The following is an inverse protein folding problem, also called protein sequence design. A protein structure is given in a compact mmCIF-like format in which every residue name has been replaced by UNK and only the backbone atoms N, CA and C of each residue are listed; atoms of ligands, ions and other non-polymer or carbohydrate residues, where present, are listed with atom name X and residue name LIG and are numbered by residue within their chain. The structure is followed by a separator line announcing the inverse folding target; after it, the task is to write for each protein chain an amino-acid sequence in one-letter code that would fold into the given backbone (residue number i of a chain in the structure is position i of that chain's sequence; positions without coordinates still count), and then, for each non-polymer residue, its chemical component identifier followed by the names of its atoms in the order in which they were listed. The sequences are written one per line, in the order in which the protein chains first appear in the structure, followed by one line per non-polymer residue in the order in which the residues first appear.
data_IF_791345979140
#
_entry.id   IF_791345979140
#
_cell.length_a   1.000
_cell.length_b   1.000
_cell.length_c   1.000
_cell.angle_alpha   90.00
_cell.angle_beta   90.00
_cell.angle_gamma   90.00
#
_symmetry.space_group_name_H-M   'P 1'
#
loop_
_entity.id
_entity.type
_entity.pdbx_description
1 polymer ?
#
# COMPACT_ATOMS: atom_id res chain seq x y z
N UNK A 1 -11.06 34.96 -34.16
CA UNK A 1 -9.93 35.03 -32.68
C UNK A 1 -11.22 34.36 -31.40
N UNK A 2 -12.29 33.85 -31.71
CA UNK A 2 -12.74 32.92 -30.63
C UNK A 2 -12.75 31.59 -30.24
N UNK A 3 -12.41 30.88 -31.32
CA UNK A 3 -12.21 29.41 -31.27
C UNK A 3 -10.98 28.62 -29.86
N UNK A 4 -9.65 29.89 -30.02
CA UNK A 4 -8.81 30.01 -28.85
C UNK A 4 -9.44 30.50 -27.63
N UNK A 5 -9.58 31.21 -27.67
CA UNK A 5 -10.16 31.64 -26.44
C UNK A 5 -10.98 31.04 -25.51
N UNK A 6 -12.10 30.34 -26.46
CA UNK A 6 -13.37 28.98 -25.69
C UNK A 6 -12.49 27.97 -25.19
N UNK A 7 -11.30 27.74 -26.34
CA UNK A 7 -10.57 26.41 -25.68
C UNK A 7 -9.50 26.92 -24.43
N UNK A 8 -8.94 27.92 -24.71
CA UNK A 8 -8.29 27.94 -23.41
C UNK A 8 -8.99 28.46 -21.73
N UNK A 9 -10.11 28.63 -21.74
CA UNK A 9 -11.10 28.60 -20.99
C UNK A 9 -11.70 27.40 -20.78
N UNK A 10 -11.63 26.48 -21.40
CA UNK A 10 -12.15 25.20 -21.37
C UNK A 10 -11.02 24.48 -20.92
N UNK A 11 -9.44 24.59 -21.26
CA UNK A 11 -8.89 24.08 -21.08
C UNK A 11 -8.28 24.38 -19.11
N UNK A 12 -8.32 25.27 -18.78
CA UNK A 12 -8.50 25.90 -17.63
C UNK A 12 -9.20 25.66 -16.57
N UNK A 13 -10.45 25.57 -17.08
CA UNK A 13 -11.15 24.88 -16.02
C UNK A 13 -10.98 23.61 -15.76
N UNK A 14 -10.40 22.74 -16.75
CA UNK A 14 -10.42 20.95 -16.58
C UNK A 14 -8.93 21.15 -15.64
N UNK A 15 -8.34 22.14 -16.00
CA UNK A 15 -6.97 22.03 -15.20
C UNK A 15 -6.88 22.46 -13.25
N UNK A 16 -8.16 23.11 -13.40
CA UNK A 16 -8.46 23.37 -12.08
C UNK A 16 -9.14 22.68 -11.49
N UNK A 17 -10.09 21.71 -12.28
CA UNK A 17 -10.64 20.53 -11.51
C UNK A 17 -9.95 19.33 -11.59
N UNK A 18 -9.03 19.56 -12.30
CA UNK A 18 -7.75 18.17 -11.91
C UNK A 18 -7.18 18.14 -10.91
N UNK A 19 -6.44 20.09 -10.85
CA UNK A 19 -5.53 20.17 -10.18
C UNK A 19 -6.36 20.25 -8.49
N UNK A 20 -7.66 20.68 -8.21
CA UNK A 20 -8.14 20.17 -6.97
C UNK A 20 -8.23 18.35 -6.66
N UNK A 21 -8.64 17.99 -7.87
CA UNK A 21 -8.20 16.23 -7.21
C UNK A 21 -7.08 15.47 -7.34
N UNK A 22 -5.79 16.14 -8.10
CA UNK A 22 -4.36 15.68 -7.68
C UNK A 22 -4.24 16.11 -6.51
N UNK A 23 -4.38 17.21 -5.40
CA UNK A 23 -4.09 17.37 -4.01
C UNK A 23 -4.35 16.12 -3.24
N UNK A 24 -4.77 14.73 -3.81
CA UNK A 24 -4.86 13.92 -2.80
C UNK A 24 -4.33 12.40 -3.37
N UNK A 25 -3.39 12.60 -4.27
CA UNK A 25 -2.64 11.76 -5.77
C UNK A 25 -1.07 11.65 -4.78
N UNK A 26 -0.31 12.48 -4.44
CA UNK A 26 1.09 12.26 -4.05
C UNK A 26 1.45 12.96 -2.74
N UNK A 27 1.17 12.03 -1.43
CA UNK A 27 2.13 12.36 -0.44
C UNK A 27 3.36 11.26 -0.98
N UNK A 28 4.63 11.54 -1.13
CA UNK A 28 5.64 10.76 -1.37
C UNK A 28 5.68 10.13 0.28
N UNK A 29 5.75 8.80 0.15
CA UNK A 29 6.13 8.55 1.14
C UNK A 29 7.61 7.95 0.71
N UNK A 30 8.73 8.55 1.17
CA UNK A 30 10.00 7.52 1.50
C UNK A 30 10.03 6.27 1.66
N UNK A 31 9.12 5.86 2.06
CA UNK A 31 8.87 4.08 2.27
C UNK A 31 7.89 3.62 1.41
N UNK A 32 8.88 1.78 1.65
CA UNK A 32 8.56 1.15 0.77
C UNK A 32 7.08 0.12 0.94
N UNK A 33 6.09 0.99 1.55
CA UNK A 33 4.50 0.73 2.08
C UNK A 33 4.15 -0.39 0.76
N UNK A 34 3.98 0.10 -0.56
CA UNK A 34 3.61 -0.10 -1.77
C UNK A 34 4.11 -1.21 -2.13
N UNK A 35 5.85 -1.50 -1.90
CA UNK A 35 6.48 -2.66 -2.63
C UNK A 35 6.11 -3.89 -1.39
N UNK A 36 6.01 -3.02 -0.47
CA UNK A 36 5.74 -4.72 0.45
C UNK A 36 4.51 -4.83 0.73
N UNK A 37 3.56 -4.04 0.02
CA UNK A 37 2.04 -4.96 -0.09
C UNK A 37 2.05 -5.74 -1.47
N UNK A 38 2.64 -5.34 -2.73
CA UNK A 38 2.97 -5.95 -3.96
C UNK A 38 3.35 -7.33 -3.56
N UNK A 39 4.42 -7.25 -3.15
CA UNK A 39 5.41 -8.58 -2.45
C UNK A 39 4.68 -9.42 -1.49
N UNK A 40 4.08 -8.88 -1.08
CA UNK A 40 2.93 -9.98 -0.32
C UNK A 40 1.52 -10.17 -1.02
N UNK A 41 1.19 -9.39 -2.36
CA UNK A 41 0.39 -10.28 -3.14
C UNK A 41 1.14 -10.86 -4.43
N UNK A 42 2.21 -11.11 -4.46
CA UNK A 42 3.17 -12.46 -4.89
C UNK A 42 3.33 -13.19 -4.40
N UNK A 43 3.24 -12.97 -3.01
CA UNK A 43 3.04 -14.60 -1.85
C UNK A 43 2.05 -14.92 -2.05
N UNK A 44 0.73 -14.30 -1.99
CA UNK A 44 -0.33 -14.80 -1.76
C UNK A 44 -0.93 -15.31 -3.24
N UNK A 45 -0.48 -15.24 -4.40
CA UNK A 45 -0.75 -15.49 -5.69
C UNK A 45 0.41 -17.04 -5.92
N UNK A 46 1.81 -16.78 -5.29
CA UNK A 46 2.39 -17.97 -5.40
C UNK A 46 2.76 -18.74 -4.10
N UNK A 47 2.15 -19.63 -3.60
CA UNK A 47 1.92 -20.91 -3.11
C UNK A 47 3.04 -21.87 -2.53
N UNK A 48 3.62 -21.35 -1.17
CA UNK A 48 4.96 -21.64 -0.95
C UNK A 48 6.52 -20.55 -1.86
N UNK A 49 5.91 -19.61 -1.80
CA UNK A 49 6.89 -18.87 -2.03
C UNK A 49 7.71 -17.75 -1.06
N UNK A 50 8.80 -17.71 -0.72
CA UNK A 50 9.51 -16.92 -0.12
C UNK A 50 10.21 -15.35 -0.37
N UNK A 51 10.04 -14.32 0.05
CA UNK A 51 10.35 -13.16 -0.18
C UNK A 51 10.78 -12.85 1.03
N UNK A 52 12.59 -12.11 0.96
CA UNK A 52 13.28 -11.79 2.11
C UNK A 52 13.66 -10.30 1.52
N UNK A 53 13.19 -9.41 2.17
CA UNK A 53 13.57 -8.06 1.64
C UNK A 53 13.81 -7.07 2.93
N UNK A 54 14.58 -6.29 2.00
CA UNK A 54 14.79 -4.41 3.50
C UNK A 54 13.68 -3.80 2.61
N UNK A 55 12.69 -3.16 4.27
CA UNK A 55 12.16 -2.53 3.38
C UNK A 55 12.30 -1.16 4.46
N UNK A 56 11.75 0.13 3.58
CA UNK A 56 11.41 1.32 4.61
C UNK A 56 10.45 1.24 5.30
N UNK A 57 9.77 1.20 5.96
CA UNK A 57 8.10 1.11 6.28
C UNK A 57 7.78 2.61 7.36
N UNK A 58 6.72 2.91 6.89
CA UNK A 58 5.96 4.08 8.02
C UNK A 58 5.54 2.83 9.29
N UNK A 59 5.15 3.51 10.55
CA UNK A 59 5.00 3.28 11.90
C UNK A 59 3.87 2.39 11.52
N UNK A 60 3.39 0.92 11.98
CA UNK A 60 2.80 0.07 11.52
C UNK A 60 2.51 -1.04 12.21
N UNK A 61 1.48 -1.58 12.40
CA UNK A 61 0.98 -3.01 13.40
C UNK A 61 0.48 -3.79 12.11
N UNK A 62 1.01 -5.36 12.66
CA UNK A 62 0.61 -6.37 11.32
C UNK A 62 -0.50 -6.78 12.44
N UNK A 63 -1.98 -6.87 12.29
CA UNK A 63 -3.18 -8.37 13.29
C UNK A 63 -3.65 -8.78 12.33
N UNK A 64 -3.67 -10.42 12.41
CA UNK A 64 -4.16 -11.55 11.36
C UNK A 64 -5.17 -10.76 10.91
N UNK A 65 -4.95 -10.42 9.46
CA UNK A 65 -5.66 -9.99 7.91
C UNK A 65 -5.84 -8.58 7.93
N UNK A 66 -4.83 -7.71 8.95
CA UNK A 66 -4.95 -6.35 9.04
C UNK A 66 -3.44 -6.02 9.06
N UNK A 67 -3.33 -4.66 8.44
CA UNK A 67 -2.43 -3.74 8.32
C UNK A 67 -2.50 -2.26 8.97
N UNK A 68 -2.45 -2.08 10.22
CA UNK A 68 -3.01 -0.62 10.41
C UNK A 68 -1.51 0.29 10.85
N UNK A 69 -1.71 1.23 9.26
CA UNK A 69 -1.01 2.08 9.88
C UNK A 69 -0.85 3.47 11.06
N UNK A 70 -0.19 3.65 11.66
CA UNK A 70 -0.02 4.79 12.48
C UNK A 70 0.07 6.06 11.94
N UNK A 71 -0.19 6.32 10.77
CA UNK A 71 -0.54 7.49 9.98
C UNK A 71 -1.54 7.42 9.03
N UNK A 72 -2.17 8.83 8.96
CA UNK A 72 -3.24 8.55 7.90
C UNK A 72 -2.93 8.87 7.31
N UNK A 73 -2.38 7.52 6.44
CA UNK A 73 -2.27 7.50 4.78
C UNK A 73 -3.17 6.83 3.72
N UNK A 74 -3.78 7.09 2.98
CA UNK A 74 -4.16 6.33 2.00
C UNK A 74 -3.69 5.93 0.73
N UNK A 75 -3.74 4.54 0.78
CA UNK A 75 -3.23 3.57 -0.05
C UNK A 75 -4.11 2.17 -0.51
N UNK A 76 -4.94 2.76 -1.17
CA UNK A 76 -6.27 1.83 -1.71
C UNK A 76 -5.85 1.50 -3.45
N UNK A 77 -4.77 0.79 -3.13
CA UNK A 77 -4.31 0.18 -5.15
C UNK A 77 -4.04 -1.22 -4.93
N UNK A 78 -4.38 -1.95 -3.92
CA UNK A 78 -3.24 -3.21 -3.90
C UNK A 78 -4.74 -3.80 -3.10
N UNK A 79 -4.65 -3.23 -2.06
CA UNK A 79 -5.61 -4.14 -1.40
C UNK A 79 -6.83 -3.02 -0.78
N UNK A 80 -7.97 -3.40 -0.32
CA UNK A 80 -8.72 -2.75 0.34
C UNK A 80 -8.61 -1.90 1.49
N UNK A 81 -8.55 -0.40 1.46
CA UNK A 81 -8.34 -0.31 2.72
C UNK A 81 -9.45 0.78 3.43
N UNK A 82 -9.61 1.01 4.72
CA UNK A 82 -10.87 1.15 5.29
C UNK A 82 -10.25 2.67 6.41
N UNK A 83 -10.54 3.70 6.60
CA UNK A 83 -9.22 4.78 7.49
C UNK A 83 -7.96 4.63 6.91
N UNK A 84 -7.62 3.74 8.13
CA UNK A 84 -5.96 3.75 7.91
C UNK A 84 -5.44 2.38 8.39
N UNK A 85 -6.42 1.42 7.77
CA UNK A 85 -6.38 -0.24 8.10
C UNK A 85 -6.76 -0.94 6.78
N UNK A 86 -5.62 -1.26 5.91
CA UNK A 86 -5.10 -1.58 4.63
C UNK A 86 -5.88 -3.83 5.39
N UNK A 87 -6.75 -4.38 4.57
CA UNK A 87 -6.95 -5.88 4.61
C UNK A 87 -6.15 -6.68 3.73
N UNK A 88 -5.57 -6.98 4.19
CA UNK A 88 -4.60 -8.05 3.41
C UNK A 88 -4.22 -9.30 4.46
N UNK A 89 -4.14 -11.17 3.33
CA UNK A 89 -4.27 -12.04 4.12
C UNK A 89 -2.82 -12.33 4.60
N UNK A 90 -2.41 -11.83 5.56
CA UNK A 90 -0.93 -11.36 6.50
C UNK A 90 -1.42 -12.06 7.94
N UNK A 91 -0.52 -12.76 8.40
CA UNK A 91 -0.41 -13.25 9.87
C UNK A 91 1.16 -12.44 9.98
N UNK A 92 1.22 -12.20 11.83
CA UNK A 92 2.76 -11.84 11.58
C UNK A 92 2.89 -11.64 13.53
N UNK A 93 4.01 -12.42 13.57
CA UNK A 93 4.63 -12.78 14.94
C UNK A 93 5.02 -11.15 15.72
N UNK A 94 5.05 -10.25 14.39
CA UNK A 94 5.43 -8.74 15.02
C UNK A 94 4.18 -7.68 15.34
N UNK A 95 4.38 -7.60 16.03
CA UNK A 95 3.16 -6.53 16.90
C UNK A 95 3.24 -4.74 16.37
N UNK A 96 4.73 -4.50 16.17
CA UNK A 96 4.80 -3.42 15.50
C UNK A 96 6.07 -2.74 14.52
N UNK A 97 5.92 -2.54 13.59
CA UNK A 97 7.08 -2.05 12.07
C UNK A 97 7.14 -0.69 12.49
N UNK A 98 8.53 -0.07 11.93
CA UNK A 98 8.80 1.28 11.86
C UNK A 98 10.29 0.79 11.10
N UNK A 99 10.50 2.14 10.23
CA UNK A 99 11.92 2.39 9.10
C UNK A 99 12.67 1.16 8.46
N UNK A 100 14.02 1.28 8.69
CA UNK A 100 14.47 0.15 7.57
C UNK A 100 14.18 -1.29 8.51
N UNK A 101 13.24 -2.49 8.02
CA UNK A 101 13.10 -2.94 8.66
C UNK A 101 13.32 -4.61 7.65
N UNK A 102 13.85 -5.82 7.76
CA UNK A 102 14.57 -6.91 6.83
C UNK A 102 13.28 -7.42 7.62
N UNK A 103 12.23 -8.15 6.34
CA UNK A 103 11.33 -9.12 6.57
C UNK A 103 11.15 -10.41 5.68
N UNK A 104 10.80 -10.93 5.99
CA UNK A 104 10.48 -11.99 5.24
C UNK A 104 9.04 -12.24 5.56
N UNK A 105 8.83 -12.67 3.97
CA UNK A 105 7.35 -12.78 3.62
C UNK A 105 7.51 -14.30 2.95
N UNK A 106 6.46 -15.26 3.64
CA UNK A 106 6.57 -16.46 3.19
C UNK A 106 5.11 -16.57 3.11
N UNK A 107 4.42 -17.46 2.08
CA UNK A 107 3.35 -17.70 1.49
C UNK A 107 2.84 -19.36 2.50
N UNK A 108 1.93 -19.28 3.11
CA UNK A 108 1.56 -20.82 3.76
C UNK A 108 -0.06 -20.98 3.53
N UNK A 109 -0.45 -21.57 3.62
CA UNK A 109 -1.96 -22.65 3.70
C UNK A 109 -2.38 -22.52 5.32
N UNK A 110 -3.51 -21.77 5.35
CA UNK A 110 -4.23 -21.74 6.57
C UNK A 110 -5.72 -21.97 6.65
N UNK A 111 -6.23 -22.55 6.72
CA UNK A 111 -7.60 -22.97 7.17
C UNK A 111 -8.25 -23.13 4.97
N UNK A 112 -7.14 -23.42 4.17
CA UNK A 112 -7.83 -23.78 2.65
C UNK A 112 -7.81 -21.96 2.13
N UNK A 113 -6.78 -21.40 2.90
CA UNK A 113 -6.52 -19.83 2.25
C UNK A 113 -5.11 -19.65 2.39
N UNK A 114 -4.44 -19.26 1.48
CA UNK A 114 -3.28 -18.50 1.38
C UNK A 114 -3.13 -17.20 1.94
N UNK A 115 -2.40 -17.41 3.22
CA UNK A 115 -1.68 -16.50 4.07
C UNK A 115 -0.85 -16.30 3.70
N UNK A 116 0.00 -14.91 4.01
CA UNK A 116 1.65 -14.01 3.78
C UNK A 116 1.61 -13.98 5.54
N UNK A 117 2.67 -15.24 6.00
CA UNK A 117 3.36 -14.93 7.26
C UNK A 117 4.60 -13.97 7.04
N UNK A 118 4.81 -12.71 7.57
CA UNK A 118 5.13 -11.61 7.94
C UNK A 118 6.18 -11.64 9.23
N UNK A 119 7.72 -12.54 8.99
CA UNK A 119 8.49 -12.20 10.24
C UNK A 119 9.76 -11.36 9.80
N UNK A 120 10.21 -10.89 10.83
CA UNK A 120 11.20 -10.50 11.13
C UNK A 120 12.47 -11.04 11.11
N UNK A 121 13.78 -10.54 10.06
CA UNK A 121 15.07 -11.60 10.02
C UNK A 121 16.38 -10.71 10.77
#
# INVERSE_FOLDING_TARGET
MNTYILLSVGFLAALAIASTYSFSLIKYSEDDLEESLRDIKVCEMNPYSTIIKTYHLPPMSIQDGRIILLRNVRWQIIYPQQNNTIYAPTTSSLTYIRGYVRLNLTSIYLNDHIVVLVSRV
#
